data_IF_811492264128
#
_entry.id   IF_811492264128
#
_cell.length_a   1.000
_cell.length_b   1.000
_cell.length_c   1.000
_cell.angle_alpha   90.00
_cell.angle_beta   90.00
_cell.angle_gamma   90.00
#
_symmetry.space_group_name_H-M   'P 1'
#
loop_
_entity.id
_entity.type
_entity.pdbx_description
1 polymer ?
#
# COMPACT_ATOMS: atom_id res chain seq x y z
N UNK A 1 13.15 55.05 -11.03
CA UNK A 1 13.12 53.35 -10.95
C UNK A 1 12.35 52.80 -9.92
N UNK A 2 11.76 51.67 -10.15
CA UNK A 2 10.89 50.40 -9.22
C UNK A 2 9.68 50.96 -9.88
N UNK A 3 9.14 49.88 -10.85
CA UNK A 3 7.98 49.87 -11.40
C UNK A 3 7.28 48.77 -10.80
N UNK A 4 6.10 49.20 -10.08
CA UNK A 4 5.11 48.20 -9.68
C UNK A 4 4.15 47.15 -10.18
N UNK A 5 4.31 46.19 -10.96
CA UNK A 5 3.14 45.67 -11.47
C UNK A 5 1.84 45.52 -10.40
N UNK A 6 0.83 46.18 -10.54
CA UNK A 6 -0.12 45.24 -9.97
C UNK A 6 -1.01 44.69 -11.54
N UNK A 7 -1.62 43.37 -11.26
CA UNK A 7 -1.39 42.23 -12.22
C UNK A 7 -3.14 42.70 -11.72
N UNK A 8 -4.13 43.05 -13.09
CA UNK A 8 -5.19 43.31 -13.15
C UNK A 8 -5.84 41.85 -13.49
N UNK A 9 -6.59 41.54 -12.83
CA UNK A 9 -7.64 40.49 -13.04
C UNK A 9 -9.19 41.05 -13.28
N UNK A 10 -9.43 41.60 -14.36
CA UNK A 10 -10.69 42.04 -14.78
C UNK A 10 -12.13 40.50 -14.82
N UNK A 11 -13.36 41.23 -14.06
CA UNK A 11 -14.23 40.93 -14.10
C UNK A 11 -14.79 39.36 -14.48
N UNK A 12 -16.02 39.27 -13.59
CA UNK A 12 -17.48 38.97 -13.89
C UNK A 12 -18.57 38.83 -13.31
N UNK A 13 -19.28 39.15 -13.17
CA UNK A 13 -20.73 39.05 -12.27
C UNK A 13 -21.75 38.25 -13.22
N UNK A 14 -21.98 37.02 -12.26
CA UNK A 14 -23.16 36.14 -12.79
C UNK A 14 -23.39 35.19 -11.58
N UNK A 15 -25.19 35.48 -11.60
CA UNK A 15 -25.68 34.32 -10.90
C UNK A 15 -26.15 33.37 -11.42
N UNK A 16 -27.26 32.89 -10.81
CA UNK A 16 -28.27 31.41 -11.14
C UNK A 16 -27.71 30.16 -11.18
N UNK A 17 -28.65 29.09 -10.57
CA UNK A 17 -28.25 28.22 -11.14
C UNK A 17 -28.93 27.45 -12.09
N UNK A 18 -28.39 26.43 -12.50
CA UNK A 18 -28.67 25.41 -14.00
C UNK A 18 -29.18 23.55 -13.02
N UNK A 19 -30.05 23.37 -12.49
CA UNK A 19 -29.90 21.82 -12.57
C UNK A 19 -29.41 21.31 -13.68
N UNK A 20 -28.59 20.32 -13.42
CA UNK A 20 -27.97 19.66 -15.02
C UNK A 20 -26.92 18.90 -14.46
N UNK A 21 -27.20 17.39 -14.50
CA UNK A 21 -26.24 16.41 -14.02
C UNK A 21 -24.93 16.76 -14.58
N UNK A 22 -24.01 17.00 -13.81
CA UNK A 22 -22.86 17.44 -14.52
C UNK A 22 -22.49 15.89 -14.61
N UNK A 23 -22.01 15.43 -15.58
CA UNK A 23 -21.01 14.04 -15.83
C UNK A 23 -19.61 14.96 -15.88
N UNK A 24 -19.70 14.83 -14.22
CA UNK A 24 -17.78 14.58 -14.22
C UNK A 24 -17.62 13.12 -14.85
N UNK A 25 -16.65 13.21 -15.61
CA UNK A 25 -16.16 12.72 -16.58
C UNK A 25 -14.57 12.26 -15.47
N UNK A 26 -14.91 11.67 -14.30
CA UNK A 26 -13.95 11.08 -13.30
C UNK A 26 -13.67 10.35 -13.84
N UNK A 27 -12.35 9.91 -14.12
CA UNK A 27 -11.70 8.90 -15.01
C UNK A 27 -12.62 7.54 -13.63
N UNK A 28 -13.28 6.23 -14.55
CA UNK A 28 -13.55 5.82 -13.63
C UNK A 28 -12.88 5.10 -12.59
N UNK A 29 -12.62 5.39 -11.15
CA UNK A 29 -12.44 5.13 -10.18
C UNK A 29 -11.60 3.67 -10.41
N UNK A 30 -10.53 3.37 -11.11
CA UNK A 30 -10.00 1.97 -11.08
C UNK A 30 -10.37 1.34 -9.51
N UNK A 31 -11.12 0.94 -9.54
CA UNK A 31 -11.41 -0.06 -8.12
C UNK A 31 -10.21 -1.09 -7.81
N UNK A 32 -9.89 -0.80 -6.88
CA UNK A 32 -8.04 -1.35 -7.51
C UNK A 32 -8.24 -2.43 -6.12
N UNK A 33 -8.37 -3.44 -6.95
CA UNK A 33 -8.17 -4.99 -6.41
C UNK A 33 -7.07 -5.34 -6.03
N UNK A 34 -6.99 -5.90 -5.06
CA UNK A 34 -5.54 -5.88 -4.99
C UNK A 34 -5.18 -8.06 -4.48
N UNK A 35 -4.56 -8.19 -4.85
CA UNK A 35 -4.16 -9.77 -4.09
C UNK A 35 -2.69 -10.06 -4.03
N UNK A 36 -2.55 -10.77 -2.98
CA UNK A 36 -1.23 -11.27 -2.99
C UNK A 36 -1.15 -12.69 -2.75
N UNK A 37 0.62 -13.35 -3.50
CA UNK A 37 0.89 -14.27 -3.46
C UNK A 37 2.27 -14.64 -3.12
N UNK A 38 2.55 -15.75 -1.90
CA UNK A 38 1.15 -16.44 -1.29
C UNK A 38 0.80 -15.37 -0.41
N UNK A 39 -0.67 -15.63 0.10
CA UNK A 39 -1.17 -14.93 1.38
C UNK A 39 -0.48 -15.55 3.09
N UNK A 40 -0.12 -16.55 2.94
CA UNK A 40 0.59 -17.12 4.72
C UNK A 40 2.10 -17.79 4.27
N UNK A 41 3.25 -17.40 4.68
CA UNK A 41 4.60 -18.30 4.60
C UNK A 41 4.64 -18.61 6.37
N UNK A 42 5.35 -20.18 6.58
CA UNK A 42 5.60 -21.04 7.37
C UNK A 42 7.15 -21.27 7.38
N UNK A 43 7.85 -20.80 8.98
CA UNK A 43 9.15 -20.68 9.11
C UNK A 43 9.44 -21.74 10.46
N UNK A 44 10.89 -22.50 10.06
CA UNK A 44 11.54 -22.89 11.33
C UNK A 44 12.02 -21.93 12.46
N UNK A 45 12.25 -22.49 13.17
CA UNK A 45 13.23 -22.32 14.17
C UNK A 45 14.11 -20.89 13.69
N UNK A 46 15.25 -21.06 12.70
CA UNK A 46 16.04 -20.00 12.21
C UNK A 46 15.30 -18.47 11.67
N UNK A 47 14.08 -18.71 11.29
CA UNK A 47 13.23 -18.06 10.25
C UNK A 47 13.49 -17.93 8.68
N UNK A 48 14.15 -16.87 8.45
CA UNK A 48 14.52 -16.61 7.03
C UNK A 48 14.25 -15.58 6.35
N UNK A 49 14.86 -15.10 5.36
CA UNK A 49 14.22 -14.35 3.78
C UNK A 49 13.14 -14.76 3.49
N UNK A 50 11.90 -13.97 2.75
CA UNK A 50 10.86 -14.62 1.79
C UNK A 50 10.23 -13.50 1.26
N UNK A 51 9.25 -13.33 0.31
CA UNK A 51 9.00 -12.54 -0.42
C UNK A 51 7.60 -12.80 -0.47
N UNK A 52 6.72 -11.66 -1.04
CA UNK A 52 5.08 -11.52 -1.37
C UNK A 52 4.92 -11.22 -2.81
N UNK A 53 4.25 -11.75 -3.84
CA UNK A 53 4.26 -10.72 -4.74
C UNK A 53 2.55 -10.20 -4.67
N UNK A 54 2.70 -8.82 -4.91
CA UNK A 54 1.64 -7.63 -4.77
C UNK A 54 0.85 -8.11 -6.50
N UNK A 55 -0.49 -7.96 -6.57
CA UNK A 55 -1.00 -8.14 -7.82
C UNK A 55 -2.06 -7.15 -7.97
N UNK A 56 -1.63 -6.05 -8.68
CA UNK A 56 -2.44 -4.58 -8.55
C UNK A 56 -2.54 -3.75 -9.74
N UNK A 57 -3.88 -3.59 -10.33
CA UNK A 57 -3.93 -2.83 -11.36
C UNK A 57 -2.97 -2.03 -11.80
N UNK A 58 -2.82 -1.14 -12.70
CA UNK A 58 -1.79 0.03 -12.93
C UNK A 58 -2.06 1.60 -12.44
N UNK A 59 -1.35 1.77 -11.47
CA UNK A 59 -2.26 3.10 -11.28
C UNK A 59 -3.10 3.34 -9.62
N UNK A 60 -3.17 1.76 -9.41
CA UNK A 60 -3.09 1.60 -7.82
C UNK A 60 -2.55 1.58 -6.86
N UNK A 61 -2.50 2.55 -6.02
CA UNK A 61 -1.54 2.79 -4.71
C UNK A 61 -1.34 1.68 -3.50
N UNK A 62 -0.17 1.09 -3.30
CA UNK A 62 -0.44 0.02 -1.95
C UNK A 62 0.90 0.03 -1.32
N UNK A 63 0.66 0.01 0.26
CA UNK A 63 2.02 0.06 1.40
C UNK A 63 1.95 -1.74 1.74
N UNK A 64 3.21 -1.87 2.35
CA UNK A 64 3.35 -3.13 3.18
C UNK A 64 3.11 -2.41 4.79
N UNK A 65 3.19 -3.02 5.94
CA UNK A 65 3.09 -3.02 7.12
C UNK A 65 3.13 -3.93 7.82
N UNK A 66 4.55 -4.23 8.39
CA UNK A 66 4.38 -5.54 9.29
C UNK A 66 3.91 -4.60 11.02
N UNK A 67 3.29 -5.73 11.91
CA UNK A 67 2.55 -5.13 13.01
C UNK A 67 3.46 -5.99 13.97
N UNK A 68 4.74 -6.96 14.01
CA UNK A 68 5.20 -7.29 14.70
C UNK A 68 6.49 -6.98 14.64
N UNK A 69 8.05 -6.76 15.75
CA UNK A 69 8.61 -6.54 15.75
C UNK A 69 10.18 -7.48 15.14
N UNK A 70 9.81 -8.60 15.15
CA UNK A 70 10.49 -10.09 14.61
C UNK A 70 10.19 -9.98 13.69
N UNK A 71 9.33 -9.60 12.37
CA UNK A 71 9.48 -9.55 11.51
C UNK A 71 9.72 -8.03 10.38
N UNK A 72 10.36 -8.16 9.57
CA UNK A 72 11.07 -6.76 9.01
C UNK A 72 11.07 -6.49 7.25
N UNK A 73 10.08 -5.92 7.25
CA UNK A 73 10.20 -4.96 6.02
C UNK A 73 11.79 -4.98 5.12
N UNK A 74 12.29 -5.74 4.64
CA UNK A 74 13.44 -5.34 4.14
C UNK A 74 13.42 -4.39 2.43
N UNK A 75 12.51 -4.56 1.86
CA UNK A 75 12.42 -3.94 0.77
C UNK A 75 10.80 -4.15 0.15
N UNK A 76 10.38 -2.84 -0.28
CA UNK A 76 9.42 -3.15 -1.82
C UNK A 76 9.36 -2.61 -3.35
N UNK A 77 9.06 -3.56 -4.12
CA UNK A 77 9.83 -3.12 -5.88
C UNK A 77 9.12 -1.85 -6.00
N UNK A 78 7.63 -2.02 -5.95
CA UNK A 78 6.68 -1.22 -6.32
C UNK A 78 5.49 -0.71 -5.07
N UNK A 79 5.24 0.47 -5.14
CA UNK A 79 4.00 0.84 -4.56
C UNK A 79 3.24 1.27 -5.33
N UNK A 80 2.64 0.61 -6.42
CA UNK A 80 1.72 1.32 -7.53
C UNK A 80 1.55 0.20 -8.55
N UNK A 81 0.59 -0.49 -8.98
CA UNK A 81 0.10 -1.62 -9.57
C UNK A 81 1.20 -2.76 -9.33
N UNK A 82 1.49 -3.41 -10.54
CA UNK A 82 2.35 -5.00 -9.51
C UNK A 82 3.65 -4.50 -8.84
N UNK A 83 3.38 -5.21 -7.97
CA UNK A 83 5.18 -5.18 -7.10
C UNK A 83 5.59 -6.64 -6.43
N UNK A 84 6.58 -6.50 -5.40
CA UNK A 84 6.78 -7.35 -4.83
C UNK A 84 7.67 -6.72 -3.65
N UNK A 85 7.10 -7.48 -1.97
CA UNK A 85 7.69 -7.26 -0.87
C UNK A 85 8.55 -8.08 -0.19
N UNK A 86 9.61 -7.95 -0.32
CA UNK A 86 10.74 -8.54 1.03
C UNK A 86 11.03 -8.31 2.13
N UNK A 87 10.68 -9.51 2.86
CA UNK A 87 10.74 -9.72 4.22
C UNK A 87 11.77 -10.55 5.01
N UNK A 88 12.09 -10.33 5.96
CA UNK A 88 12.95 -11.27 6.93
C UNK A 88 12.13 -11.22 8.07
N UNK A 89 12.53 -12.66 8.17
CA UNK A 89 12.05 -13.26 9.72
C UNK A 89 13.10 -13.58 10.72
N UNK A 90 12.81 -12.85 11.93
CA UNK A 90 13.94 -13.07 12.80
C UNK A 90 14.11 -14.46 13.31
N UNK A 91 15.05 -15.18 13.79
CA UNK A 91 15.21 -16.24 14.78
C UNK A 91 14.19 -16.43 15.90
N UNK A 92 13.75 -17.62 16.34
CA UNK A 92 12.63 -17.83 17.32
C UNK A 92 13.20 -18.85 18.57
N UNK A 93 13.84 -18.38 19.22
CA UNK A 93 14.37 -19.16 20.35
C UNK A 93 13.65 -19.29 22.03
N UNK A 94 12.32 -18.52 21.94
CA UNK A 94 11.55 -18.27 23.57
C UNK A 94 10.81 -18.89 23.60
N UNK A 95 9.36 -18.78 24.17
CA UNK A 95 8.43 -19.82 24.49
C UNK A 95 6.98 -18.84 24.02
N UNK A 96 5.60 -19.21 23.53
CA UNK A 96 5.48 -21.04 23.71
C UNK A 96 6.05 -21.56 22.37
N UNK A 97 6.41 -22.81 22.11
CA UNK A 97 6.83 -23.27 20.51
C UNK A 97 6.65 -22.57 19.27
N UNK A 98 5.83 -21.89 19.25
CA UNK A 98 5.38 -21.48 17.85
C UNK A 98 4.69 -19.76 18.40
N UNK A 99 5.16 -19.39 17.11
CA UNK A 99 4.41 -17.77 17.11
C UNK A 99 4.02 -17.38 15.90
N UNK A 100 2.86 -16.81 15.91
CA UNK A 100 1.75 -16.00 15.01
C UNK A 100 2.26 -14.84 14.29
N UNK A 101 2.13 -14.33 13.39
CA UNK A 101 1.92 -12.58 13.32
C UNK A 101 1.26 -12.53 11.90
N UNK A 102 0.72 -11.53 11.88
CA UNK A 102 0.33 -11.15 10.51
C UNK A 102 1.07 -10.00 9.78
N UNK A 103 0.76 -9.43 8.82
CA UNK A 103 1.67 -8.28 8.18
C UNK A 103 0.12 -8.21 7.13
N UNK A 104 0.35 -6.73 7.16
CA UNK A 104 -0.99 -6.01 6.13
C UNK A 104 -0.04 -5.32 4.65
N UNK A 105 -0.54 -6.19 3.98
CA UNK A 105 0.29 -6.06 2.16
C UNK A 105 -0.78 -5.57 1.26
N UNK A 106 -0.40 -4.33 0.59
CA UNK A 106 -1.88 -3.75 -0.28
C UNK A 106 -3.26 -4.12 0.34
N UNK A 107 -3.66 -3.61 1.79
CA UNK A 107 -4.81 -3.89 2.41
C UNK A 107 -5.19 -5.12 2.76
N UNK A 108 -4.08 -6.38 2.05
CA UNK A 108 -4.57 -7.62 2.31
C UNK A 108 -3.88 -8.00 3.51
N UNK A 109 -4.42 -9.29 4.29
CA UNK A 109 -3.60 -10.00 5.61
C UNK A 109 -2.81 -10.80 4.97
N UNK A 110 -1.59 -10.78 5.43
CA UNK A 110 -0.87 -12.17 5.14
C UNK A 110 -0.13 -12.44 6.57
N UNK A 111 -0.39 -13.77 6.92
CA UNK A 111 -0.24 -14.70 8.30
C UNK A 111 1.17 -15.23 8.02
N UNK A 112 2.00 -15.13 8.66
CA UNK A 112 3.29 -15.47 8.86
C UNK A 112 3.35 -16.77 10.63
N UNK A 113 3.80 -17.75 9.81
CA UNK A 113 3.78 -18.95 11.44
C UNK A 113 5.19 -19.14 11.43
N UNK A 114 5.70 -19.29 12.47
CA UNK A 114 7.08 -19.77 13.01
C UNK A 114 7.13 -20.66 13.85
N UNK A 115 7.39 -21.83 14.11
CA UNK A 115 7.70 -22.69 14.52
C UNK A 115 8.79 -23.50 14.85
N UNK A 116 9.31 -24.17 16.13
CA UNK A 116 10.78 -24.49 15.92
C UNK A 116 10.90 -26.35 16.09
#
# INVERSE_FOLDING_TARGET
MFRVSRVRFSSATQATAVSGSSSKNRPASVACTFVISPSKADFGINGGTAMVAVTAPAGCSWTAVSNVAWITIAGVSSTSGNGTVSYSVAVYTGRPKNRNATMTIAGQTFAVKQSR
#
